data_IF_650805948913
#
_entry.id   IF_650805948913
#
_cell.length_a   1.000
_cell.length_b   1.000
_cell.length_c   1.000
_cell.angle_alpha   90.00
_cell.angle_beta   90.00
_cell.angle_gamma   90.00
#
_symmetry.space_group_name_H-M   'P 1'
#
loop_
_entity.id
_entity.type
_entity.pdbx_description
1 polymer ?
#
# COMPACT_ATOMS: atom_id res chain seq x y z
N UNK A 1 15.24 25.56 18.80
CA UNK A 1 15.19 24.83 17.59
C UNK A 1 13.03 24.94 16.91
N UNK A 2 12.30 26.15 16.39
CA UNK A 2 11.05 25.37 15.69
C UNK A 2 10.90 24.70 15.16
N UNK A 3 10.38 24.05 14.62
CA UNK A 3 9.76 22.64 13.99
C UNK A 3 9.85 23.27 12.27
N UNK A 4 10.45 22.70 11.68
CA UNK A 4 10.74 23.44 10.11
C UNK A 4 11.26 21.74 9.51
N UNK A 5 11.08 21.88 7.94
CA UNK A 5 11.50 21.15 7.29
C UNK A 5 13.12 20.38 7.64
N UNK A 6 14.24 21.71 7.39
CA UNK A 6 15.42 21.52 8.44
C UNK A 6 15.03 21.00 9.38
N UNK A 7 14.44 21.05 9.94
CA UNK A 7 14.65 20.96 11.94
C UNK A 7 13.86 19.26 12.09
N UNK A 8 12.63 19.35 11.48
CA UNK A 8 12.46 17.67 11.95
C UNK A 8 12.87 16.93 11.82
N UNK A 9 12.49 15.71 12.48
CA UNK A 9 13.07 14.75 13.43
C UNK A 9 13.19 13.54 12.90
N UNK A 10 11.51 13.55 12.49
CA UNK A 10 10.98 12.21 10.96
C UNK A 10 11.93 13.33 9.59
N UNK A 11 12.10 12.00 8.77
CA UNK A 11 12.89 12.35 7.30
C UNK A 11 11.12 12.63 6.87
N UNK A 12 10.07 11.91 6.72
CA UNK A 12 9.04 12.29 6.41
C UNK A 12 8.13 13.56 5.94
N UNK A 13 8.52 14.50 7.69
CA UNK A 13 7.92 15.53 7.54
C UNK A 13 9.10 16.44 7.17
N UNK A 14 10.40 16.27 7.08
CA UNK A 14 11.63 17.14 6.79
C UNK A 14 12.29 16.85 5.33
N UNK A 15 13.17 16.01 5.14
CA UNK A 15 13.42 15.55 3.44
C UNK A 15 12.49 14.89 2.95
N UNK A 16 11.60 15.10 3.09
CA UNK A 16 10.43 14.11 1.90
C UNK A 16 9.14 15.19 2.25
N UNK A 17 8.84 16.11 2.72
CA UNK A 17 7.68 16.75 3.17
C UNK A 17 7.07 16.87 1.99
N UNK A 18 7.95 17.59 0.42
CA UNK A 18 7.30 17.82 -0.53
C UNK A 18 6.61 16.56 -1.29
N UNK A 19 7.03 15.06 -0.46
CA UNK A 19 6.05 13.99 -1.25
C UNK A 19 4.91 13.52 -0.59
N UNK A 20 5.09 13.81 0.91
CA UNK A 20 3.89 13.14 1.84
C UNK A 20 2.98 13.85 2.17
N UNK A 21 2.94 15.88 1.64
CA UNK A 21 2.45 16.69 2.40
C UNK A 21 0.63 16.83 2.19
N UNK A 22 0.64 15.84 1.18
CA UNK A 22 -0.85 15.14 1.35
C UNK A 22 -1.55 14.33 2.45
N UNK A 23 -0.95 13.53 2.96
CA UNK A 23 -1.12 12.77 3.70
C UNK A 23 -0.98 13.45 5.22
N UNK A 24 -0.95 14.56 5.54
CA UNK A 24 -1.15 15.73 6.52
C UNK A 24 -2.85 15.81 6.66
N UNK A 25 -3.20 15.80 5.63
CA UNK A 25 -4.92 15.34 5.54
C UNK A 25 -5.66 15.03 6.46
N UNK A 26 -4.79 13.53 6.40
CA UNK A 26 -5.27 12.01 6.81
C UNK A 26 -4.73 12.12 8.45
N UNK A 27 -3.41 12.38 8.62
CA UNK A 27 -2.73 11.52 9.67
C UNK A 27 -2.06 12.59 10.84
N UNK A 28 -2.30 13.94 10.50
CA UNK A 28 -1.02 15.00 11.42
C UNK A 28 -2.55 15.35 12.74
N UNK A 29 -2.15 15.76 13.73
CA UNK A 29 -2.84 16.27 14.96
C UNK A 29 -4.14 17.02 14.69
N UNK A 30 -4.13 17.99 13.76
CA UNK A 30 -4.96 18.55 12.68
C UNK A 30 -6.27 17.56 12.39
N UNK A 31 -5.61 16.62 11.39
CA UNK A 31 -6.62 15.72 10.76
C UNK A 31 -7.46 14.74 12.14
N UNK A 32 -6.73 14.38 12.90
CA UNK A 32 -7.36 13.62 13.94
C UNK A 32 -8.09 14.50 14.74
N UNK A 33 -8.29 15.86 15.11
CA UNK A 33 -8.77 16.70 15.49
C UNK A 33 -10.11 16.67 14.81
N UNK A 34 -10.04 17.32 13.39
CA UNK A 34 -11.27 17.13 12.67
C UNK A 34 -12.07 15.96 12.46
N UNK A 35 -11.58 14.81 12.28
CA UNK A 35 -12.30 13.87 12.11
C UNK A 35 -12.80 13.77 13.48
N UNK A 36 -12.76 13.71 14.40
CA UNK A 36 -13.09 13.74 16.21
C UNK A 36 -14.16 14.94 15.99
N UNK A 37 -14.09 15.56 15.36
CA UNK A 37 -15.15 16.64 15.52
C UNK A 37 -16.08 15.97 14.50
N UNK A 38 -15.84 15.84 13.02
CA UNK A 38 -16.53 15.65 12.39
C UNK A 38 -17.87 14.65 12.92
N UNK A 39 -17.10 13.08 13.62
CA UNK A 39 -18.07 12.39 14.07
C UNK A 39 -19.05 12.66 15.44
N UNK A 40 -18.29 13.86 15.56
CA UNK A 40 -19.06 14.03 17.19
C UNK A 40 -20.60 15.13 16.15
N UNK A 41 -20.25 15.66 15.14
CA UNK A 41 -21.27 16.64 14.89
C UNK A 41 -22.30 15.72 13.84
N UNK A 42 -21.60 14.50 13.20
CA UNK A 42 -22.52 13.52 12.91
C UNK A 42 -23.90 12.73 13.50
N UNK A 43 -22.79 12.28 14.78
CA UNK A 43 -23.39 11.70 15.56
C UNK A 43 -24.92 12.75 16.13
N UNK A 44 -24.33 13.88 16.60
CA UNK A 44 -25.18 14.25 17.07
C UNK A 44 -26.56 14.99 16.07
N UNK A 45 -26.19 14.73 14.79
CA UNK A 45 -27.34 15.26 14.09
C UNK A 45 -28.25 13.58 13.89
N UNK A 46 -27.24 12.33 14.17
CA UNK A 46 -28.37 10.95 14.20
C UNK A 46 -29.05 10.89 14.84
N UNK A 47 -28.84 11.34 16.42
CA UNK A 47 -29.37 11.71 17.62
C UNK A 47 -30.61 12.69 17.42
N UNK A 48 -31.12 13.77 16.75
CA UNK A 48 -31.68 14.47 15.98
C UNK A 48 -32.62 13.69 15.33
N UNK A 49 -32.34 12.87 14.66
CA UNK A 49 -33.03 12.12 13.94
C UNK A 49 -33.75 10.57 14.59
N UNK A 50 -33.50 10.72 15.61
CA UNK A 50 -34.38 10.17 16.68
C UNK A 50 -35.83 11.04 16.87
N UNK A 51 -36.34 10.40 17.53
CA UNK A 51 -37.84 10.65 18.02
C UNK A 51 -37.56 11.16 19.60
N UNK A 52 -36.19 11.52 20.17
CA UNK A 52 -36.43 11.94 21.54
C UNK A 52 -37.12 13.67 21.73
N UNK A 53 -37.86 13.34 22.67
CA UNK A 53 -38.43 14.39 23.02
C UNK A 53 -37.77 15.66 22.99
N UNK A 54 -36.61 15.51 24.21
CA UNK A 54 -35.58 16.49 24.15
C UNK A 54 -34.87 17.53 22.96
N UNK A 55 -34.86 16.85 21.96
CA UNK A 55 -34.77 17.34 20.57
C UNK A 55 -35.50 17.69 19.21
N UNK A 56 -36.88 17.46 19.69
CA UNK A 56 -38.19 18.09 18.71
C UNK A 56 -37.71 18.80 18.54
N UNK A 57 -37.21 20.05 19.12
CA UNK A 57 -37.42 21.13 18.98
C UNK A 57 -36.34 21.69 17.85
N UNK A 58 -35.18 21.23 17.71
CA UNK A 58 -34.28 21.46 16.44
C UNK A 58 -34.87 21.26 15.30
N UNK A 59 -35.09 22.25 14.38
CA UNK A 59 -34.88 22.62 12.76
C UNK A 59 -34.20 22.25 12.26
N UNK A 60 -34.25 20.69 11.29
CA UNK A 60 -33.34 20.11 10.26
C UNK A 60 -32.74 21.29 9.58
N UNK A 61 -33.14 22.20 9.30
CA UNK A 61 -32.36 23.25 8.55
C UNK A 61 -30.33 23.61 9.37
N UNK A 62 -30.58 23.56 10.69
CA UNK A 62 -29.71 23.87 11.15
C UNK A 62 -28.46 22.95 11.01
N UNK A 63 -28.53 21.51 10.38
CA UNK A 63 -27.73 20.37 10.23
C UNK A 63 -26.57 20.63 9.57
N UNK A 64 -27.19 21.56 7.95
CA UNK A 64 -25.38 21.88 7.13
C UNK A 64 -25.38 22.97 7.76
N UNK A 65 -25.24 23.51 8.56
CA UNK A 65 -24.91 24.65 9.86
C UNK A 65 -24.17 24.03 10.28
N UNK A 66 -24.22 22.88 11.03
CA UNK A 66 -23.31 21.96 12.02
C UNK A 66 -22.25 21.43 11.11
N UNK A 67 -22.57 21.03 9.94
CA UNK A 67 -21.77 20.08 9.39
C UNK A 67 -20.57 21.77 8.56
N UNK A 68 -20.73 22.44 8.68
CA UNK A 68 -20.07 23.31 8.28
C UNK A 68 -19.02 23.08 9.30
N UNK A 69 -18.91 23.43 10.44
CA UNK A 69 -18.29 23.41 11.66
C UNK A 69 -17.02 22.37 11.23
N UNK A 70 -17.24 21.27 10.85
CA UNK A 70 -16.30 20.27 10.01
C UNK A 70 -15.31 20.49 8.92
N UNK A 71 -16.69 21.00 7.91
CA UNK A 71 -16.00 21.14 6.33
C UNK A 71 -15.00 22.53 6.57
N UNK A 72 -15.35 23.36 7.43
CA UNK A 72 -14.51 24.60 7.32
C UNK A 72 -13.25 24.72 8.15
N UNK A 73 -13.31 23.28 9.38
CA UNK A 73 -12.53 23.47 9.79
C UNK A 73 -11.42 23.92 9.91
N UNK A 74 -10.28 24.65 10.69
CA UNK A 74 -9.48 25.38 10.28
C UNK A 74 -8.01 25.27 11.72
N UNK A 75 -7.13 25.31 11.13
CA UNK A 75 -5.66 25.65 12.02
C UNK A 75 -6.64 26.09 13.43
N UNK A 76 -6.58 27.10 13.30
CA UNK A 76 -7.17 28.58 14.73
C UNK A 76 -7.94 27.34 15.17
N UNK A 77 -9.07 26.64 14.87
CA UNK A 77 -9.99 25.65 15.63
C UNK A 77 -9.49 24.20 15.90
N UNK A 78 -8.41 24.23 15.48
CA UNK A 78 -7.77 23.12 16.01
C UNK A 78 -6.78 23.87 17.24
N UNK A 79 -6.24 24.80 17.37
CA UNK A 79 -5.54 25.66 18.54
C UNK A 79 -6.33 25.37 19.41
N UNK A 80 -7.57 26.26 18.79
CA UNK A 80 -8.69 26.50 20.13
C UNK A 80 -9.01 25.28 20.83
N UNK A 81 -9.13 24.04 20.10
CA UNK A 81 -9.32 22.77 20.88
C UNK A 81 -8.25 22.29 22.13
N UNK A 82 -6.74 22.79 21.17
CA UNK A 82 -5.52 22.31 22.07
C UNK A 82 -5.29 23.20 22.93
N UNK A 83 -5.60 24.44 23.07
CA UNK A 83 -6.05 25.12 24.02
C UNK A 83 -6.88 24.85 25.83
N UNK A 84 -7.81 24.11 25.13
CA UNK A 84 -9.05 23.26 25.87
C UNK A 84 -7.94 22.69 26.45
N UNK A 85 -7.44 21.50 25.87
CA UNK A 85 -6.98 20.43 26.06
C UNK A 85 -5.75 20.87 27.29
N UNK A 86 -4.96 21.44 26.56
CA UNK A 86 -4.18 22.04 28.07
C UNK A 86 -4.44 22.30 29.39
N UNK A 87 -5.81 22.80 29.35
CA UNK A 87 -6.28 22.92 30.82
C UNK A 87 -7.02 21.91 31.36
N UNK A 88 -7.88 20.92 30.32
CA UNK A 88 -8.65 19.88 30.61
C UNK A 88 -7.97 18.58 30.87
N UNK A 89 -6.42 18.16 29.87
CA UNK A 89 -5.78 17.16 30.34
C UNK A 89 -6.22 15.55 29.25
N UNK A 90 -7.59 16.00 28.05
CA UNK A 90 -8.00 15.40 28.20
C UNK A 90 -8.56 15.58 26.41
N UNK A 91 -7.94 14.99 25.50
CA UNK A 91 -8.05 15.45 23.98
C UNK A 91 -9.46 15.40 23.48
N UNK A 92 -10.38 14.42 24.09
CA UNK A 92 -11.79 13.98 23.27
C UNK A 92 -12.42 15.27 24.15
N UNK A 93 -12.36 15.26 25.15
CA UNK A 93 -13.45 16.28 26.24
C UNK A 93 -12.99 17.51 26.10
N UNK A 94 -12.01 18.25 25.19
CA UNK A 94 -11.48 19.27 23.98
C UNK A 94 -12.64 19.87 23.30
N UNK A 95 -12.90 18.35 22.39
CA UNK A 95 -13.28 18.40 21.17
C UNK A 95 -14.83 18.77 21.65
N UNK A 96 -15.09 17.99 22.59
CA UNK A 96 -16.92 18.12 22.91
C UNK A 96 -17.10 19.92 23.72
N UNK A 97 -15.93 20.48 24.66
CA UNK A 97 -16.21 21.50 25.05
C UNK A 97 -16.20 22.65 23.74
N UNK A 98 -15.13 22.91 22.63
CA UNK A 98 -15.07 23.07 21.67
C UNK A 98 -16.12 23.26 20.74
N UNK A 99 -17.33 22.38 20.42
CA UNK A 99 -18.68 22.50 20.08
C UNK A 99 -19.28 22.89 20.84
N UNK A 100 -19.37 23.02 22.43
CA UNK A 100 -20.23 23.85 22.82
C UNK A 100 -20.41 25.24 22.54
N UNK A 101 -19.22 25.32 22.60
CA UNK A 101 -18.73 27.00 21.84
C UNK A 101 -19.35 27.43 20.60
N UNK A 102 -19.20 26.56 19.90
CA UNK A 102 -19.57 26.50 18.62
C UNK A 102 -21.28 26.29 18.50
N UNK A 103 -21.94 25.88 18.87
CA UNK A 103 -23.34 26.20 19.80
C UNK A 103 -23.54 27.34 20.09
N UNK A 104 -22.90 27.43 21.43
CA UNK A 104 -23.39 29.53 21.42
C UNK A 104 -23.25 30.00 20.37
N UNK A 105 -22.51 30.25 19.48
CA UNK A 105 -21.95 31.00 18.53
C UNK A 105 -23.39 30.96 17.55
N UNK A 106 -23.66 29.65 17.04
CA UNK A 106 -24.86 29.57 16.09
C UNK A 106 -26.73 30.25 16.99
N UNK A 107 -26.16 30.23 18.33
CA UNK A 107 -27.21 30.61 18.75
C UNK A 107 -28.79 29.79 19.04
N UNK A 108 -29.62 29.94 19.76
CA UNK A 108 -30.59 28.64 19.94
C UNK A 108 -30.58 27.65 20.05
N UNK A 109 -29.23 27.22 20.53
CA UNK A 109 -28.45 25.56 20.64
C UNK A 109 -28.46 25.22 22.21
N UNK A 110 -28.42 26.20 23.12
CA UNK A 110 -28.71 26.07 24.64
C UNK A 110 -29.04 24.74 25.60
N UNK A 111 -30.27 24.69 24.79
CA UNK A 111 -30.95 23.32 25.25
C UNK A 111 -30.73 22.16 24.75
N UNK A 112 -29.52 22.48 24.10
CA UNK A 112 -29.34 20.88 22.73
C UNK A 112 -27.66 20.95 23.67
N UNK A 113 -26.51 21.18 24.07
CA UNK A 113 -25.45 21.16 24.31
C UNK A 113 -25.26 19.87 25.07
N UNK A 114 -25.88 19.21 25.58
CA UNK A 114 -25.42 18.35 26.62
C UNK A 114 -25.84 17.14 25.88
N UNK A 115 -26.57 17.29 24.62
CA UNK A 115 -26.44 15.92 23.76
C UNK A 115 -25.05 15.78 22.85
N UNK A 116 -24.18 16.63 22.99
CA UNK A 116 -22.83 16.51 22.25
C UNK A 116 -22.18 15.13 23.11
N UNK A 117 -21.56 14.53 22.45
CA UNK A 117 -20.99 13.08 23.44
C UNK A 117 -21.89 12.76 24.18
N UNK A 118 -23.49 12.99 24.04
CA UNK A 118 -24.16 12.09 24.56
C UNK A 118 -24.02 10.42 24.89
N UNK A 119 -23.70 9.81 26.09
CA UNK A 119 -23.79 8.58 26.33
C UNK A 119 -22.56 7.94 25.82
N UNK A 120 -21.67 8.74 25.42
CA UNK A 120 -20.50 8.04 24.28
C UNK A 120 -19.24 8.08 25.52
N UNK A 121 -18.21 7.30 24.92
CA UNK A 121 -16.90 7.10 25.90
C UNK A 121 -15.96 7.49 24.30
N UNK A 122 -14.90 8.09 25.12
CA UNK A 122 -13.94 8.81 24.03
C UNK A 122 -13.27 7.64 23.10
N UNK A 123 -13.62 6.22 23.27
CA UNK A 123 -13.05 5.25 22.10
C UNK A 123 -14.50 5.53 20.92
N UNK A 124 -15.49 5.84 21.24
CA UNK A 124 -16.51 5.62 20.39
C UNK A 124 -15.84 6.97 19.40
N UNK A 125 -15.24 7.93 19.51
CA UNK A 125 -15.18 8.95 19.01
C UNK A 125 -13.17 8.24 18.06
N UNK A 126 -12.22 7.92 18.93
CA UNK A 126 -11.40 7.29 18.51
C UNK A 126 -11.28 6.29 17.56
N UNK A 127 -12.27 5.25 18.17
CA UNK A 127 -12.07 3.77 16.96
C UNK A 127 -13.41 4.02 15.78
N UNK A 128 -13.59 5.40 15.76
CA UNK A 128 -14.54 5.32 14.32
C UNK A 128 -13.89 6.80 13.39
N UNK A 129 -13.20 7.71 13.94
CA UNK A 129 -12.35 8.95 13.47
C UNK A 129 -11.20 8.39 12.65
N UNK A 130 -10.51 7.23 13.28
CA UNK A 130 -9.37 6.81 13.16
C UNK A 130 -9.35 5.90 11.36
N UNK A 131 -10.70 4.78 11.82
CA UNK A 131 -10.51 3.75 10.64
C UNK A 131 -10.97 5.05 9.80
N UNK A 132 -11.47 6.11 10.16
CA UNK A 132 -12.30 6.93 8.40
C UNK A 132 -11.50 7.42 8.06
N UNK A 133 -10.48 8.03 9.04
CA UNK A 133 -9.09 8.88 8.64
C UNK A 133 -8.30 7.51 7.17
N UNK A 134 -8.27 6.35 7.90
CA UNK A 134 -7.43 5.45 7.02
C UNK A 134 -8.20 5.04 5.92
N UNK A 135 -9.35 4.91 5.78
CA UNK A 135 -10.48 4.43 4.83
C UNK A 135 -10.45 5.79 3.57
N UNK A 136 -10.31 7.18 4.33
CA UNK A 136 -10.12 8.23 3.01
C UNK A 136 -8.36 7.83 2.16
N UNK A 137 -7.46 8.33 3.30
CA UNK A 137 -6.26 7.56 2.65
C UNK A 137 -5.98 6.70 2.03
N UNK A 138 -6.40 5.77 2.22
CA UNK A 138 -6.27 4.56 0.96
C UNK A 138 -7.16 4.63 -0.23
N UNK A 139 -8.39 5.31 -0.16
CA UNK A 139 -8.45 5.53 -1.39
C UNK A 139 -8.82 7.00 -2.15
N UNK A 140 -8.09 7.71 -1.19
CA UNK A 140 -7.41 9.05 -2.11
C UNK A 140 -6.10 9.00 -2.30
N UNK A 141 -5.28 8.49 -1.39
CA UNK A 141 -4.09 8.92 -1.67
C UNK A 141 -2.84 7.53 -1.92
N UNK A 142 -2.88 6.49 -1.29
CA UNK A 142 -2.36 4.96 -1.42
C UNK A 142 -3.01 4.27 -2.85
N UNK A 143 -3.94 3.83 -3.04
CA UNK A 143 -4.79 3.27 -4.20
C UNK A 143 -3.86 3.33 -5.37
N UNK A 144 -5.07 5.15 -5.92
CA UNK A 144 -4.11 5.52 -6.98
C UNK A 144 -2.64 5.57 -7.07
N UNK A 145 -1.92 5.99 -5.66
CA UNK A 145 -0.52 5.45 -6.16
C UNK A 145 0.17 3.82 -6.41
N UNK A 146 -0.59 3.37 -6.01
CA UNK A 146 -0.16 1.56 -6.55
C UNK A 146 -0.73 1.38 -7.74
N UNK A 147 -1.76 1.75 -8.17
CA UNK A 147 -2.25 1.88 -9.53
C UNK A 147 -1.52 2.25 -10.57
N UNK A 148 -1.08 3.68 -10.83
CA UNK A 148 -0.08 4.65 -11.41
C UNK A 148 1.29 3.46 -11.57
N UNK A 149 1.64 2.73 -10.72
CA UNK A 149 2.89 2.15 -10.37
C UNK A 149 2.74 0.50 -11.13
N UNK A 150 1.34 0.22 -11.26
CA UNK A 150 0.56 -1.34 -12.14
C UNK A 150 0.67 -0.38 -13.14
N UNK A 151 0.37 0.74 -13.89
CA UNK A 151 -0.19 1.25 -15.06
C UNK A 151 1.62 1.27 -15.63
N UNK A 152 2.20 1.73 -15.03
CA UNK A 152 3.72 2.06 -15.54
C UNK A 152 3.84 0.69 -15.78
N UNK A 153 3.90 -0.31 -15.10
CA UNK A 153 4.57 -2.13 -15.49
C UNK A 153 3.94 -2.57 -16.32
N UNK A 154 2.49 -1.99 -16.62
CA UNK A 154 1.65 -2.72 -17.93
C UNK A 154 2.26 -1.82 -19.13
N UNK A 155 2.95 -0.66 -19.17
CA UNK A 155 3.13 0.11 -19.77
C UNK A 155 4.54 -0.78 -20.81
N UNK A 156 5.63 -1.13 -20.07
CA UNK A 156 6.51 -1.68 -20.25
C UNK A 156 6.95 -3.61 -20.76
N UNK A 157 5.63 -3.87 -19.59
CA UNK A 157 5.47 -5.20 -20.69
C UNK A 157 4.89 -4.96 -21.86
N UNK A 158 4.02 -4.41 -22.36
CA UNK A 158 3.39 -4.02 -23.93
C UNK A 158 4.40 -3.86 -24.50
N UNK A 159 5.58 -3.07 -24.25
CA UNK A 159 6.29 -2.38 -24.93
C UNK A 159 7.24 -3.10 -24.88
N UNK A 160 8.13 -3.78 -24.05
CA UNK A 160 8.79 -5.29 -24.24
C UNK A 160 8.29 -6.31 -24.60
N UNK A 161 7.10 -6.72 -24.67
CA UNK A 161 6.22 -7.55 -25.17
C UNK A 161 7.37 -8.97 -25.65
N UNK A 162 7.94 -8.81 -26.58
CA UNK A 162 8.82 -9.55 -27.90
C UNK A 162 10.16 -9.90 -27.52
N UNK A 163 10.99 -8.97 -26.84
CA UNK A 163 12.35 -8.91 -26.40
C UNK A 163 12.22 -10.32 -25.59
N UNK A 164 13.35 -11.35 -26.13
CA UNK A 164 14.10 -12.75 -25.38
C UNK A 164 14.77 -12.12 -24.57
N UNK A 165 14.90 -12.40 -23.37
CA UNK A 165 15.33 -12.53 -22.32
C UNK A 165 16.07 -13.99 -21.74
N UNK A 166 17.54 -13.89 -21.52
CA UNK A 166 18.16 -14.68 -20.72
C UNK A 166 17.53 -15.37 -19.56
N UNK A 167 16.70 -15.60 -18.82
CA UNK A 167 16.35 -16.30 -17.20
C UNK A 167 17.71 -16.48 -16.93
N UNK A 168 17.22 -16.69 -15.16
CA UNK A 168 18.54 -16.70 -14.34
C UNK A 168 17.99 -17.71 -13.33
N UNK A 169 17.80 -18.78 -13.40
CA UNK A 169 17.79 -19.30 -11.96
C UNK A 169 19.03 -20.02 -10.56
N UNK A 170 19.08 -19.44 -9.63
CA UNK A 170 20.18 -19.81 -8.53
C UNK A 170 21.52 -19.15 -9.34
N UNK A 171 20.90 -17.88 -10.01
CA UNK A 171 22.44 -16.64 -11.00
C UNK A 171 22.77 -17.72 -12.08
N UNK A 172 22.59 -19.10 -12.75
CA UNK A 172 22.30 -19.31 -13.52
C UNK A 172 21.59 -19.28 -14.76
N UNK A 173 22.01 -19.39 -15.94
CA UNK A 173 21.40 -19.47 -17.09
C UNK A 173 20.54 -20.52 -17.39
N UNK A 174 19.10 -20.06 -17.23
CA UNK A 174 18.16 -21.11 -17.88
C UNK A 174 16.98 -20.60 -19.18
N UNK A 175 16.63 -21.56 -19.11
CA UNK A 175 15.30 -21.36 -20.63
C UNK A 175 15.08 -20.08 -20.41
N UNK A 176 15.23 -19.55 -21.55
CA UNK A 176 14.84 -18.26 -22.01
C UNK A 176 13.49 -17.48 -21.78
N UNK A 177 13.10 -16.46 -21.42
CA UNK A 177 11.68 -15.69 -21.31
C UNK A 177 11.54 -14.51 -22.10
N UNK A 178 10.48 -13.76 -21.64
CA UNK A 178 10.38 -12.44 -22.43
C UNK A 178 10.31 -11.82 -21.38
N UNK A 179 11.32 -10.35 -21.48
CA UNK A 179 11.20 -9.45 -20.72
C UNK A 179 9.77 -8.37 -20.21
N UNK A 180 9.44 -8.41 -21.49
CA UNK A 180 7.69 -8.07 -21.14
C UNK A 180 6.73 -9.09 -19.71
N UNK A 181 6.60 -10.17 -20.30
CA UNK A 181 6.38 -11.24 -19.37
C UNK A 181 6.89 -11.30 -18.04
N UNK A 182 8.10 -11.33 -17.88
CA UNK A 182 8.68 -11.13 -16.56
C UNK A 182 8.48 -9.88 -15.66
N UNK A 183 8.23 -8.83 -16.40
CA UNK A 183 7.46 -7.75 -15.65
C UNK A 183 5.88 -7.72 -15.25
N UNK A 184 5.49 -8.52 -16.17
CA UNK A 184 3.92 -8.80 -15.53
C UNK A 184 4.00 -9.68 -14.86
N UNK A 185 4.76 -10.35 -14.24
CA UNK A 185 4.48 -11.42 -12.85
C UNK A 185 4.26 -10.46 -12.04
N UNK A 186 5.30 -9.09 -12.17
CA UNK A 186 4.82 -8.21 -10.91
C UNK A 186 3.47 -6.87 -11.22
N UNK A 187 3.12 -6.98 -11.91
CA UNK A 187 1.82 -6.85 -12.34
C UNK A 187 0.75 -7.10 -11.60
N UNK A 188 1.00 -9.10 -12.17
CA UNK A 188 0.00 -9.75 -11.66
C UNK A 188 0.01 -9.81 -10.55
N UNK A 189 0.64 -10.20 -9.76
CA UNK A 189 1.26 -9.98 -8.21
C UNK A 189 0.50 -8.70 -7.52
N UNK A 190 1.22 -7.55 -7.56
CA UNK A 190 0.62 -6.41 -7.36
C UNK A 190 -1.27 -5.92 -7.47
N UNK A 191 -1.76 -6.84 -8.08
CA UNK A 191 -3.22 -6.23 -8.40
C UNK A 191 -4.09 -7.50 -8.08
N UNK A 192 -2.94 -8.55 -7.65
CA UNK A 192 -3.93 -9.81 -6.83
C UNK A 192 -3.82 -9.17 -5.12
N UNK A 193 -2.70 -8.59 -4.80
CA UNK A 193 -2.75 -8.29 -3.49
C UNK A 193 -3.20 -6.81 -3.05
N UNK A 194 -3.64 -5.99 -4.06
CA UNK A 194 -4.18 -4.76 -4.24
C UNK A 194 -5.87 -5.16 -3.91
N UNK A 195 -6.41 -5.92 -5.05
CA UNK A 195 -7.55 -6.68 -4.56
C UNK A 195 -7.80 -7.24 -3.05
N UNK A 196 -7.33 -8.06 -2.78
CA UNK A 196 -6.74 -8.47 -1.32
C UNK A 196 -7.09 -7.56 -0.32
N UNK A 197 -6.56 -6.07 -0.39
CA UNK A 197 -6.48 -5.38 0.65
C UNK A 197 -7.67 -4.29 0.48
N UNK A 198 -8.39 -4.53 -0.78
CA UNK A 198 -9.57 -3.72 -1.05
C UNK A 198 -11.01 -4.41 -0.68
N UNK A 199 -10.67 -5.83 -0.30
CA UNK A 199 -11.65 -6.52 0.02
C UNK A 199 -11.62 -6.46 1.32
N UNK A 200 -10.35 -5.77 2.32
CA UNK A 200 -10.73 -5.86 3.43
C UNK A 200 -11.87 -4.67 4.27
N UNK A 201 -12.67 -5.06 4.88
CA UNK A 201 -13.30 -4.72 5.54
C UNK A 201 -13.03 -3.02 6.42
N UNK A 202 -13.46 -2.36 6.55
CA UNK A 202 -12.85 -1.41 7.38
C UNK A 202 -13.52 -0.71 8.73
N UNK A 203 -13.78 -1.21 9.57
CA UNK A 203 -14.84 -1.37 10.69
C UNK A 203 -14.35 -0.19 11.82
N UNK A 204 -15.61 -0.30 12.53
CA UNK A 204 -15.71 0.42 13.89
C UNK A 204 -16.16 0.31 15.37
N UNK A 205 -15.70 0.37 15.92
CA UNK A 205 -16.05 0.16 17.16
C UNK A 205 -17.32 1.43 17.74
N UNK A 206 -18.59 1.28 18.04
CA UNK A 206 -19.35 2.12 18.93
C UNK A 206 -20.50 1.35 19.40
N UNK A 207 -20.44 1.88 20.95
CA UNK A 207 -21.55 1.08 21.82
C UNK A 207 -21.22 1.82 22.93
N UNK A 208 -20.52 2.52 23.80
CA UNK A 208 -20.35 3.62 24.70
C UNK A 208 -19.20 2.55 25.30
N UNK A 209 -19.00 3.00 26.93
CA UNK A 209 -17.84 2.50 27.80
C UNK A 209 -17.51 0.78 27.58
N UNK A 210 -17.92 0.42 27.25
CA UNK A 210 -18.19 -1.15 27.26
C UNK A 210 -18.49 -2.45 26.30
N UNK A 211 -18.87 -1.28 25.12
CA UNK A 211 -19.54 -2.07 23.73
C UNK A 211 -21.59 -2.34 24.23
N UNK A 212 -21.63 -2.28 25.00
CA UNK A 212 -23.44 -2.51 25.83
C UNK A 212 -24.10 -1.30 25.66
N UNK A 213 -23.55 -0.68 25.09
CA UNK A 213 -24.80 1.01 25.27
C UNK A 213 -25.59 1.02 26.59
N UNK A 214 -24.91 1.46 27.49
CA UNK A 214 -25.33 0.91 29.07
C UNK A 214 -25.66 2.15 29.20
N UNK A 215 -25.54 3.34 29.12
CA UNK A 215 -25.64 5.01 29.02
C UNK A 215 -26.90 5.40 28.43
N UNK A 216 -26.78 5.09 27.05
CA UNK A 216 -28.06 5.48 25.83
C UNK A 216 -29.31 4.40 26.52
N UNK A 217 -28.86 3.16 26.92
CA UNK A 217 -29.94 2.42 27.31
C UNK A 217 -30.87 2.88 28.79
N UNK A 218 -29.76 3.36 29.86
CA UNK A 218 -30.48 3.51 30.92
C UNK A 218 -31.34 4.87 31.14
N UNK A 219 -30.90 6.00 29.76
CA UNK A 219 -31.50 7.07 29.17
C UNK A 219 -32.97 6.76 28.87
N UNK A 220 -33.36 5.86 27.67
CA UNK A 220 -33.81 5.79 26.81
C UNK A 220 -34.25 4.39 26.15
N UNK A 221 -34.96 3.45 27.27
CA UNK A 221 -34.56 2.06 27.39
C UNK A 221 -35.49 1.81 25.68
N UNK A 222 -36.55 1.98 25.23
CA UNK A 222 -37.19 1.58 24.26
C UNK A 222 -36.66 2.16 23.19
N UNK A 223 -35.25 2.43 22.64
CA UNK A 223 -34.81 2.32 21.64
C UNK A 223 -34.02 1.51 21.28
N UNK A 224 -34.13 1.10 20.10
CA UNK A 224 -32.90 -0.24 19.51
C UNK A 224 -31.70 0.83 19.05
N UNK A 225 -30.56 0.66 20.32
CA UNK A 225 -29.19 1.17 19.93
C UNK A 225 -28.10 0.24 19.28
N UNK A 226 -28.41 -0.69 19.35
CA UNK A 226 -27.73 -1.80 18.21
C UNK A 226 -28.24 -1.16 16.66
N UNK A 227 -29.34 -1.22 16.45
CA UNK A 227 -29.87 -1.20 15.20
C UNK A 227 -29.08 0.42 14.81
N UNK A 228 -29.79 1.68 15.80
CA UNK A 228 -29.04 3.75 15.84
C UNK A 228 -27.58 3.11 15.56
N UNK A 229 -26.68 2.37 16.28
CA UNK A 229 -25.12 2.25 16.12
C UNK A 229 -24.70 1.54 14.51
N UNK A 230 -25.45 0.48 13.95
CA UNK A 230 -25.28 0.13 12.64
C UNK A 230 -25.64 1.30 11.69
N UNK A 231 -26.43 2.23 12.14
CA UNK A 231 -26.74 2.72 10.61
C UNK A 231 -26.33 4.42 11.37
N UNK A 232 -25.53 4.66 11.94
CA UNK A 232 -24.61 5.80 12.44
C UNK A 232 -23.51 5.31 11.36
N UNK A 233 -22.63 4.26 12.36
CA UNK A 233 -21.53 4.14 11.88
C UNK A 233 -21.56 3.81 9.63
N UNK A 234 -22.35 2.93 9.27
CA UNK A 234 -22.86 2.92 7.84
C UNK A 234 -23.30 4.06 7.34
N UNK A 235 -24.18 4.92 7.40
CA UNK A 235 -24.63 5.76 6.88
C UNK A 235 -24.35 7.16 6.65
N UNK A 236 -23.54 7.28 7.91
CA UNK A 236 -22.99 8.86 8.35
C UNK A 236 -21.62 8.85 7.99
N UNK A 237 -20.93 7.68 7.98
CA UNK A 237 -19.01 6.74 8.27
C UNK A 237 -19.13 6.85 6.96
N UNK A 238 -19.74 5.75 6.65
CA UNK A 238 -19.53 4.75 5.94
C UNK A 238 -18.88 3.88 6.34
N UNK A 239 -18.81 3.25 7.40
CA UNK A 239 -18.36 1.94 7.58
C UNK A 239 -18.49 0.82 7.67
N UNK A 240 -18.33 0.00 8.85
CA UNK A 240 -19.13 -1.43 9.02
C UNK A 240 -19.00 -1.39 10.87
N UNK A 241 -19.88 -1.60 11.61
CA UNK A 241 -19.95 -1.36 13.07
C UNK A 241 -19.47 -2.74 13.40
N UNK A 242 -18.39 -2.89 14.46
CA UNK A 242 -17.91 -4.18 14.91
C UNK A 242 -19.26 -4.44 16.38
N UNK A 243 -19.85 -5.53 15.94
CA UNK A 243 -20.94 -5.91 16.59
C UNK A 243 -20.79 -6.29 18.27
N UNK A 244 -19.69 -6.56 18.49
CA UNK A 244 -19.05 -7.47 19.96
C UNK A 244 -17.71 -6.90 19.99
N UNK A 245 -17.51 -5.96 21.05
CA UNK A 245 -15.99 -4.99 21.20
C UNK A 245 -16.12 -4.63 22.46
N UNK A 246 -15.00 -4.38 23.16
CA UNK A 246 -14.51 -3.97 24.60
C UNK A 246 -14.95 -2.42 24.49
N UNK A 247 -14.39 -1.68 25.15
CA UNK A 247 -14.49 0.06 24.84
C UNK A 247 -13.42 0.28 24.08
N UNK A 248 -12.82 -0.73 22.83
CA UNK A 248 -12.04 -0.31 22.01
C UNK A 248 -12.68 -1.26 21.05
N UNK A 249 -12.37 -0.92 19.62
CA UNK A 249 -12.01 -1.80 18.68
C UNK A 249 -11.50 -3.27 19.07
N UNK A 250 -12.02 -4.24 18.32
CA UNK A 250 -10.98 -5.77 17.66
C UNK A 250 -9.87 -5.40 17.55
N UNK A 251 -9.77 -4.48 16.37
CA UNK A 251 -8.41 -4.33 15.27
C UNK A 251 -8.02 -5.26 14.51
N UNK A 252 -9.05 -6.36 14.69
CA UNK A 252 -8.28 -7.16 13.66
C UNK A 252 -8.59 -7.12 12.06
N UNK A 253 -9.65 -6.63 11.81
CA UNK A 253 -9.92 -6.28 10.50
C UNK A 253 -8.80 -4.67 10.03
N UNK A 254 -8.30 -3.97 11.11
CA UNK A 254 -7.19 -2.55 10.89
C UNK A 254 -5.55 -3.63 10.58
N UNK A 255 -5.45 -4.91 11.36
CA UNK A 255 -4.46 -5.83 11.44
C UNK A 255 -4.14 -6.31 9.57
N UNK A 256 -5.31 -6.37 9.48
CA UNK A 256 -5.67 -7.67 8.41
C UNK A 256 -5.36 -6.09 6.73
N UNK A 257 -6.06 -5.19 7.23
CA UNK A 257 -5.52 -3.89 6.21
C UNK A 257 -4.19 -3.73 6.48
N UNK A 258 -3.44 -4.00 7.69
CA UNK A 258 -1.53 -3.44 7.74
C UNK A 258 -0.97 -5.05 7.08
N UNK A 259 -1.44 -5.88 7.20
CA UNK A 259 -0.88 -7.16 6.88
C UNK A 259 -1.04 -7.29 5.15
N UNK A 260 -2.30 -6.72 4.61
CA UNK A 260 -2.61 -6.51 3.50
C UNK A 260 -1.30 -5.87 2.49
N UNK A 261 -0.89 -4.57 3.53
CA UNK A 261 -0.17 -3.82 2.65
C UNK A 261 1.41 -3.83 2.65
N UNK A 262 1.37 -5.00 3.87
CA UNK A 262 2.85 -5.41 4.14
C UNK A 262 3.16 -6.71 3.02
N UNK A 263 2.06 -7.15 2.33
CA UNK A 263 2.12 -7.86 0.98
C UNK A 263 2.48 -7.47 -0.07
N UNK A 264 1.99 -6.38 -0.41
CA UNK A 264 1.85 -4.91 -1.70
C UNK A 264 3.71 -4.62 -1.45
N UNK A 265 3.76 -4.18 -0.13
CA UNK A 265 5.53 -4.27 0.40
C UNK A 265 6.34 -4.63 -0.47
N UNK A 266 6.40 -5.97 -0.16
CA UNK A 266 6.75 -7.57 -0.22
C UNK A 266 6.83 -7.49 -2.14
N UNK A 267 6.32 -7.53 -2.64
CA UNK A 267 5.97 -7.59 -3.78
C UNK A 267 6.68 -6.15 -4.94
N UNK A 268 6.72 -5.13 -3.88
CA UNK A 268 7.17 -3.96 -4.32
C UNK A 268 8.81 -4.35 -4.45
N UNK A 269 9.50 -4.42 -2.95
CA UNK A 269 10.32 -4.78 -2.88
C UNK A 269 11.32 -5.32 -3.74
N UNK A 270 10.76 -6.94 -4.30
CA UNK A 270 11.52 -8.12 -4.87
C UNK A 270 11.16 -7.29 -6.66
N UNK A 271 10.15 -6.36 -7.01
CA UNK A 271 10.11 -5.42 -7.83
C UNK A 271 11.58 -4.95 -8.16
N UNK A 272 11.85 -4.42 -6.92
CA UNK A 272 12.78 -3.17 -7.03
C UNK A 272 14.28 -3.99 -7.24
N UNK A 273 14.38 -5.20 -6.39
CA UNK A 273 15.54 -5.82 -6.63
C UNK A 273 15.95 -5.92 -8.03
N UNK A 274 14.96 -6.86 -8.80
CA UNK A 274 14.93 -7.55 -9.83
C UNK A 274 15.44 -6.23 -11.31
N UNK A 275 14.74 -5.08 -10.74
CA UNK A 275 15.05 -3.72 -11.60
C UNK A 275 16.57 -3.80 -11.18
N UNK A 276 16.66 -3.57 -10.10
CA UNK A 276 18.54 -2.90 -9.84
C UNK A 276 19.24 -3.66 -10.44
N UNK A 277 19.12 -5.21 -10.43
CA UNK A 277 19.53 -6.27 -10.73
C UNK A 277 20.02 -6.16 -12.56
N UNK A 278 18.74 -5.84 -13.08
CA UNK A 278 18.90 -6.08 -14.68
C UNK A 278 19.98 -4.74 -14.55
N UNK A 279 19.79 -3.62 -14.40
CA UNK A 279 20.47 -2.67 -14.30
C UNK A 279 22.24 -2.85 -13.81
N UNK A 280 22.53 -3.70 -13.03
CA UNK A 280 23.79 -4.29 -12.48
C UNK A 280 24.24 -5.05 -13.90
N UNK A 281 23.34 -5.57 -15.08
CA UNK A 281 23.40 -6.46 -16.03
C UNK A 281 23.53 -5.86 -17.17
N UNK A 282 23.40 -4.63 -17.19
CA UNK A 282 23.21 -3.56 -18.21
C UNK A 282 22.45 -3.59 -19.25
N UNK A 283 20.91 -4.62 -18.68
CA UNK A 283 19.75 -4.90 -19.18
C UNK A 283 19.00 -3.59 -19.55
N UNK A 284 19.40 -2.30 -18.35
CA UNK A 284 18.84 -1.02 -18.64
C UNK A 284 20.13 -0.18 -18.42
N UNK A 285 20.13 0.60 -19.34
CA UNK A 285 20.57 1.99 -18.68
C UNK A 285 19.87 3.25 -18.37
N UNK A 286 20.36 4.09 -17.63
CA UNK A 286 19.72 5.01 -17.15
C UNK A 286 19.95 6.43 -17.53
N UNK A 287 18.34 6.99 -17.86
CA UNK A 287 18.21 8.65 -18.26
C UNK A 287 19.37 9.67 -17.39
N UNK A 288 20.29 10.08 -18.06
CA UNK A 288 21.19 11.43 -16.92
C UNK A 288 20.55 12.60 -17.43
N UNK A 289 20.16 13.33 -17.14
CA UNK A 289 19.42 14.46 -16.73
C UNK A 289 20.46 15.42 -16.51
N UNK A 290 20.48 16.69 -17.28
CA UNK A 290 21.80 17.60 -16.81
C UNK A 290 21.99 18.33 -15.47
N UNK A 291 23.17 18.22 -15.10
CA UNK A 291 23.17 18.73 -14.18
C UNK A 291 23.20 18.10 -12.67
N UNK A 292 22.57 16.54 -12.89
CA UNK A 292 22.75 15.42 -11.73
C UNK A 292 24.09 15.07 -12.14
N UNK A 293 24.33 14.50 -10.60
CA UNK A 293 26.40 14.22 -10.29
C UNK A 293 25.76 12.65 -9.84
N UNK A 294 25.75 11.36 -11.01
CA UNK A 294 25.70 10.07 -10.67
C UNK A 294 26.56 9.36 -9.16
N UNK A 295 27.55 10.07 -9.21
CA UNK A 295 29.13 9.84 -8.31
C UNK A 295 29.90 10.56 -7.89
N UNK A 296 29.97 11.41 -6.33
CA UNK A 296 31.68 12.19 -6.12
C UNK A 296 32.02 11.88 -6.69
N UNK A 297 32.84 10.50 -7.16
CA UNK A 297 34.46 9.83 -7.69
C UNK A 297 34.34 9.63 -9.18
N UNK A 298 33.25 8.93 -9.61
CA UNK A 298 33.02 8.60 -10.90
C UNK A 298 32.09 8.97 -11.77
N UNK A 299 33.03 10.42 -12.47
CA UNK A 299 31.33 11.20 -13.37
C UNK A 299 30.36 10.32 -14.13
N UNK A 300 30.79 8.81 -14.23
CA UNK A 300 30.46 8.59 -16.08
C UNK A 300 29.46 7.17 -14.39
N UNK A 301 29.38 7.28 -14.20
CA UNK A 301 28.92 6.11 -13.15
C UNK A 301 27.39 6.79 -12.76
N UNK A 302 26.40 5.93 -13.06
CA UNK A 302 24.72 6.30 -12.69
C UNK A 302 24.40 5.42 -11.53
N UNK A 303 24.14 5.49 -10.26
CA UNK A 303 23.80 4.62 -9.57
C UNK A 303 22.28 4.41 -9.76
N UNK A 304 21.55 3.15 -9.95
CA UNK A 304 20.13 2.84 -9.65
C UNK A 304 19.65 3.68 -8.30
N UNK A 305 19.69 4.55 -7.43
CA UNK A 305 19.80 4.97 -6.09
C UNK A 305 17.81 4.91 -5.93
N UNK A 306 17.34 4.97 -6.55
CA UNK A 306 15.79 5.32 -6.43
C UNK A 306 15.53 4.35 -6.68
N UNK A 307 15.76 2.80 -7.04
CA UNK A 307 15.31 1.49 -6.36
C UNK A 307 15.70 1.54 -4.93
N UNK A 308 16.82 1.70 -4.88
CA UNK A 308 17.55 1.37 -3.43
C UNK A 308 16.60 2.63 -2.38
N UNK A 309 16.07 3.51 -2.60
CA UNK A 309 15.77 4.62 -1.36
C UNK A 309 14.18 3.86 -1.46
N UNK A 310 13.41 3.01 -2.55
CA UNK A 310 12.16 2.45 -2.17
C UNK A 310 12.38 1.34 -1.77
N UNK A 311 13.02 0.63 -1.83
CA UNK A 311 13.48 -0.80 -0.65
C UNK A 311 14.03 -0.45 0.49
N UNK A 312 14.40 0.64 0.84
CA UNK A 312 14.89 0.89 2.03
C UNK A 312 13.63 1.32 2.86
N UNK A 313 12.72 2.39 2.11
CA UNK A 313 11.83 3.24 2.84
C UNK A 313 10.59 1.74 3.22
N UNK A 314 10.13 1.19 1.99
CA UNK A 314 9.34 -0.28 2.38
C UNK A 314 9.95 -1.33 3.59
N UNK A 315 11.10 -1.19 3.44
CA UNK A 315 11.18 -1.75 5.05
C UNK A 315 10.86 -1.36 5.96
N UNK A 316 11.36 -0.11 6.03
CA UNK A 316 10.99 0.73 7.72
C UNK A 316 9.24 0.90 7.72
N UNK A 317 8.76 0.60 6.34
CA UNK A 317 7.01 0.90 6.34
C UNK A 317 6.51 -1.06 6.65
N UNK A 318 6.91 -1.55 6.36
CA UNK A 318 6.80 -2.77 6.44
C UNK A 318 6.95 -3.23 8.09
N UNK A 319 7.94 -3.01 8.92
CA UNK A 319 8.44 -3.10 10.48
C UNK A 319 7.48 -2.40 11.20
N UNK A 320 6.76 -1.10 11.22
CA UNK A 320 5.41 -0.44 11.59
C UNK A 320 4.47 -0.86 11.50
N UNK A 321 4.40 -1.49 9.91
CA UNK A 321 3.36 -2.05 10.03
C UNK A 321 2.80 -3.49 10.55
N UNK A 322 3.96 -4.51 10.87
CA UNK A 322 4.24 -5.31 11.52
C UNK A 322 3.92 -5.66 13.01
N UNK A 323 4.38 -4.51 13.47
CA UNK A 323 4.06 -4.26 14.78
C UNK A 323 2.97 -3.35 14.85
N UNK A 324 2.27 -2.80 14.20
CA UNK A 324 0.60 -2.12 14.20
C UNK A 324 -0.10 -3.09 14.52
N UNK A 325 -0.17 -4.66 13.21
CA UNK A 325 -0.92 -5.80 13.28
C UNK A 325 -1.15 -6.93 14.24
N UNK A 326 0.39 -6.51 15.20
CA UNK A 326 0.32 -7.71 16.16
C UNK A 326 -0.16 -7.09 16.88
N UNK A 327 -0.12 -5.47 17.84
CA UNK A 327 -0.14 -4.90 18.89
C UNK A 327 -1.52 -4.72 19.29
N UNK A 328 -2.29 -3.80 17.97
CA UNK A 328 -3.69 -3.80 18.27
C UNK A 328 -4.59 -4.61 18.64
N UNK A 329 -4.40 -5.83 18.23
CA UNK A 329 -5.64 -6.46 18.72
C UNK A 329 -5.29 -7.06 20.12
N UNK A 330 -4.14 -6.61 20.59
CA UNK A 330 -3.45 -7.03 22.23
C UNK A 330 -3.22 -6.21 23.19
N UNK A 331 -4.90 -6.21 24.25
CA UNK A 331 -5.03 -5.38 24.79
C UNK A 331 -5.49 -6.03 26.54
N UNK A 332 -5.28 -5.08 27.28
CA UNK A 332 -5.56 -5.35 29.17
C UNK A 332 -7.19 -5.26 29.27
N UNK A 333 -8.00 -6.59 29.36
CA UNK A 333 -9.25 -6.68 29.97
C UNK A 333 -9.91 -5.58 28.83
N UNK A 334 -10.46 -4.60 29.11
CA UNK A 334 -11.46 -3.98 28.25
C UNK A 334 -10.83 -2.96 27.87
N UNK A 335 -9.65 -2.39 28.01
CA UNK A 335 -8.60 -1.53 27.49
C UNK A 335 -7.54 -1.13 28.29
N UNK A 336 -5.94 -0.99 27.29
CA UNK A 336 -5.12 -0.01 27.87
C UNK A 336 -4.96 1.22 27.35
N UNK A 337 -4.23 1.89 27.79
CA UNK A 337 -3.67 2.73 26.98
C UNK A 337 -2.94 2.98 25.50
N UNK A 338 -1.96 1.85 25.11
CA UNK A 338 -1.29 1.11 24.48
C UNK A 338 -1.61 1.67 22.88
N UNK A 339 -2.52 1.31 22.76
CA UNK A 339 -3.78 1.57 21.57
C UNK A 339 -3.76 3.05 20.74
N UNK A 340 -3.93 3.89 21.90
CA UNK A 340 -3.55 5.05 21.34
C UNK A 340 -2.34 5.71 21.30
N UNK A 341 -0.63 5.02 22.00
CA UNK A 341 0.20 5.76 21.53
C UNK A 341 0.65 4.97 20.45
N UNK A 342 -0.04 3.62 20.01
CA UNK A 342 0.79 3.40 18.95
C UNK A 342 -0.14 3.85 17.47
N UNK A 343 -1.78 3.67 17.92
CA UNK A 343 -2.21 4.64 16.54
C UNK A 343 -1.66 5.89 16.11
N UNK A 344 -0.52 6.45 16.98
CA UNK A 344 0.01 7.98 16.28
C UNK A 344 0.54 7.99 15.08
N UNK A 345 1.12 6.71 14.69
CA UNK A 345 2.18 6.62 14.53
C UNK A 345 1.79 5.66 12.60
N UNK A 346 0.54 5.62 12.67
CA UNK A 346 -0.10 5.05 11.52
C UNK A 346 0.13 5.97 9.97
N UNK A 347 0.18 6.78 10.31
CA UNK A 347 0.85 8.20 8.96
C UNK A 347 1.95 7.59 8.54
N UNK A 348 2.79 6.91 9.37
CA UNK A 348 4.48 6.67 9.38
C UNK A 348 4.61 5.90 8.34
N UNK A 349 4.29 4.88 8.13
CA UNK A 349 3.72 3.41 7.22
C UNK A 349 3.87 3.98 6.21
N UNK A 350 2.47 4.65 6.00
CA UNK A 350 2.18 5.29 4.57
C UNK A 350 2.86 6.43 4.06
N UNK A 351 3.22 7.07 4.95
CA UNK A 351 4.74 8.20 4.48
C UNK A 351 5.85 7.58 3.66
N UNK A 352 6.49 6.30 4.36
CA UNK A 352 7.41 5.74 3.85
C UNK A 352 6.67 4.72 2.72
N UNK A 353 5.72 4.47 2.12
CA UNK A 353 5.41 4.19 1.27
C UNK A 353 5.28 4.70 0.14
N UNK A 354 4.45 6.05 0.34
CA UNK A 354 4.09 6.79 -1.01
C UNK A 354 5.62 7.44 -1.45
N UNK A 355 7.36 7.85 -0.90
CA UNK A 355 8.18 7.91 -0.90
C UNK A 355 8.75 6.95 -1.71
N UNK A 356 8.18 5.28 -1.24
CA UNK A 356 8.93 4.57 -2.07
C UNK A 356 8.05 4.13 -3.09
N UNK A 357 6.85 4.50 -3.37
CA UNK A 357 5.82 4.10 -4.37
C UNK A 357 6.71 5.01 -5.67
N UNK A 358 6.84 6.84 -5.02
CA UNK A 358 7.26 8.02 -6.11
C UNK A 358 8.76 7.49 -6.69
N UNK A 359 9.63 6.82 -5.59
CA UNK A 359 10.90 6.95 -5.89
C UNK A 359 11.16 5.47 -6.65
N UNK A 360 10.26 4.48 -7.15
CA UNK A 360 10.18 3.56 -7.66
C UNK A 360 9.48 3.46 -8.90
N UNK A 361 8.44 4.52 -9.13
CA UNK A 361 7.94 5.51 -10.17
C UNK A 361 9.08 6.23 -11.24
N UNK A 362 9.93 7.03 -10.52
CA UNK A 362 10.67 7.99 -10.96
C UNK A 362 12.00 6.79 -11.49
N UNK A 363 12.81 5.92 -10.63
CA UNK A 363 13.38 4.70 -11.44
C UNK A 363 13.20 4.36 -12.52
N UNK A 364 11.85 3.82 -12.30
CA UNK A 364 11.34 3.11 -13.89
C UNK A 364 11.04 4.43 -15.09
N UNK A 365 11.14 4.95 -14.84
CA UNK A 365 10.63 6.38 -16.03
C UNK A 365 12.15 6.74 -16.59
N UNK A 366 13.82 6.38 -15.68
CA UNK A 366 14.49 6.45 -16.05
C UNK A 366 15.14 5.65 -17.10
N UNK A 367 14.97 4.18 -17.51
CA UNK A 367 15.19 2.98 -17.55
C UNK A 367 15.16 3.52 -19.64
N UNK A 368 16.16 2.79 -19.65
CA UNK A 368 16.06 2.74 -21.45
C UNK A 368 16.52 1.41 -21.71
N UNK A 369 15.89 0.80 -22.37
CA UNK A 369 16.50 -0.64 -22.82
C UNK A 369 17.77 -0.50 -23.53
N UNK A 370 18.78 -1.48 -23.14
CA UNK A 370 19.84 -2.10 -23.97
C UNK A 370 19.33 -3.24 -24.59
N UNK A 371 18.76 -3.64 -25.83
CA UNK A 371 18.44 -4.71 -26.13
C UNK A 371 20.10 -5.26 -26.74
N UNK A 372 20.94 -4.62 -27.54
CA UNK A 372 22.65 -5.22 -27.43
C UNK A 372 23.16 -5.94 -26.29
N UNK A 373 22.74 -5.67 -25.10
CA UNK A 373 23.30 -6.60 -23.87
C UNK A 373 22.59 -8.08 -23.35
N UNK A 374 21.06 -7.62 -24.00
CA UNK A 374 20.40 -8.86 -23.57
C UNK A 374 20.85 -10.31 -24.60
N UNK A 375 20.86 -9.63 -25.81
CA UNK A 375 20.68 -10.55 -26.91
C UNK A 375 22.11 -11.30 -26.53
N UNK A 376 23.59 -10.42 -26.38
CA UNK A 376 24.99 -10.63 -26.28
C UNK A 376 24.65 -11.90 -25.32
N UNK A 377 23.96 -11.59 -23.89
CA UNK A 377 23.94 -12.44 -23.37
C UNK A 377 23.01 -14.19 -23.54
N UNK A 378 22.34 -14.11 -24.74
CA UNK A 378 21.29 -15.25 -25.03
C UNK A 378 22.91 -15.47 -26.58
N UNK A 379 22.87 -14.99 -26.91
CA UNK A 379 24.11 -15.61 -28.42
C UNK A 379 25.26 -16.74 -27.44
N UNK A 380 25.38 -15.78 -26.20
CA UNK A 380 26.64 -16.43 -25.02
C UNK A 380 25.98 -17.55 -24.56
N UNK A 381 25.21 -18.14 -24.89
CA UNK A 381 24.21 -18.80 -23.80
C UNK A 381 23.56 -20.00 -24.47
N UNK A 382 24.23 -20.72 -25.72
CA UNK A 382 23.43 -22.00 -26.71
C UNK A 382 23.03 -23.08 -25.48
N UNK A 383 23.82 -23.54 -24.70
CA UNK A 383 23.81 -24.67 -23.74
C UNK A 383 21.92 -24.82 -23.35
N UNK A 384 21.31 -23.56 -23.23
CA UNK A 384 19.88 -23.49 -22.58
C UNK A 384 18.64 -24.16 -24.21
N UNK A 385 19.09 -24.28 -25.26
CA UNK A 385 18.00 -24.94 -25.95
C UNK A 385 18.30 -26.52 -26.07
N UNK A 386 19.09 -26.82 -25.37
CA UNK A 386 19.45 -28.39 -25.22
C UNK A 386 17.89 -29.25 -24.36
N UNK A 387 17.43 -28.18 -23.56
CA UNK A 387 15.94 -28.31 -22.91
C UNK A 387 15.19 -29.12 -24.41
N UNK A 388 14.62 -27.48 -25.21
CA UNK A 388 14.18 -27.62 -26.65
C UNK A 388 14.48 -28.88 -27.24
N UNK A 389 15.42 -29.15 -27.60
CA UNK A 389 16.02 -30.33 -28.31
C UNK A 389 15.42 -31.66 -27.66
N UNK A 390 16.12 -32.15 -26.77
CA UNK A 390 15.55 -33.07 -25.54
C UNK A 390 13.85 -33.06 -25.85
N UNK A 391 13.37 -32.20 -25.60
CA UNK A 391 11.92 -32.19 -25.27
C UNK A 391 11.58 -33.24 -27.20
N UNK A 392 11.78 -32.45 -28.20
CA UNK A 392 11.47 -32.66 -29.24
C UNK A 392 11.82 -34.17 -29.23
N UNK A 393 13.83 -34.40 -29.53
CA UNK A 393 13.83 -35.88 -29.19
C UNK A 393 12.92 -36.67 -28.43
N UNK A 394 12.16 -36.76 -27.28
CA UNK A 394 11.50 -37.57 -26.97
C UNK A 394 10.33 -37.45 -27.10
N UNK A 395 9.06 -36.24 -27.98
CA UNK A 395 8.51 -36.76 -29.38
C UNK A 395 8.43 -37.35 -30.26
N UNK A 396 9.53 -37.50 -30.72
CA UNK A 396 10.34 -38.85 -31.69
C UNK A 396 10.27 -39.91 -30.97
N UNK A 397 10.45 -40.25 -30.03
CA UNK A 397 10.81 -41.35 -29.26
C UNK A 397 12.17 -41.99 -29.65
N UNK A 398 13.55 -40.64 -29.98
CA UNK A 398 14.54 -40.79 -29.88
C UNK A 398 15.26 -41.77 -28.77
N UNK A 399 15.90 -42.78 -28.47
CA UNK A 399 16.55 -43.12 -27.99
C UNK A 399 17.47 -42.90 -26.94
N UNK A 400 17.74 -42.38 -25.72
CA UNK A 400 18.35 -42.02 -24.95
C UNK A 400 18.45 -40.39 -24.84
N UNK A 401 17.46 -39.47 -25.02
CA UNK A 401 18.00 -37.85 -25.44
C UNK A 401 18.54 -37.40 -24.63
N UNK A 402 17.86 -37.98 -23.28
CA UNK A 402 18.97 -36.90 -21.79
C UNK A 402 20.50 -37.13 -21.71
N UNK A 403 21.23 -38.49 -22.27
CA UNK A 403 22.29 -38.73 -22.31
C UNK A 403 23.09 -38.71 -23.97
N UNK A 404 22.29 -38.52 -24.47
CA UNK A 404 23.07 -37.76 -26.40
C UNK A 404 23.41 -36.19 -25.66
N UNK A 405 22.24 -35.59 -24.66
CA UNK A 405 22.82 -34.26 -24.94
C UNK A 405 23.76 -33.94 -23.99
N UNK A 406 23.77 -34.49 -23.04
CA UNK A 406 24.13 -34.94 -21.68
C UNK A 406 26.38 -35.01 -22.29
N UNK A 407 26.38 -35.92 -23.10
CA UNK A 407 27.52 -35.96 -23.92
C UNK A 407 28.20 -34.88 -24.20
N UNK A 408 27.24 -33.67 -24.98
CA UNK A 408 27.91 -32.84 -25.71
C UNK A 408 28.07 -31.63 -24.70
N UNK A 409 27.01 -31.47 -23.81
CA UNK A 409 26.95 -30.68 -22.32
C UNK A 409 27.87 -30.42 -21.52
N UNK A 410 28.81 -31.54 -20.85
CA UNK A 410 29.74 -32.13 -20.24
C UNK A 410 31.28 -32.45 -20.52
N UNK A 411 31.69 -31.89 -21.77
CA UNK A 411 32.89 -31.63 -22.55
C UNK A 411 34.25 -30.89 -21.74
N UNK A 412 33.26 -29.94 -20.74
CA UNK A 412 34.07 -28.72 -20.47
C UNK A 412 34.78 -27.30 -21.62
N UNK A 413 34.12 -27.66 -22.73
CA UNK A 413 33.95 -27.12 -24.04
C UNK A 413 32.87 -25.99 -23.78
N UNK A 414 32.77 -24.63 -24.28
CA UNK A 414 31.94 -24.01 -24.54
C UNK A 414 30.99 -24.22 -25.48
N UNK A 415 29.90 -24.60 -25.15
CA UNK A 415 28.62 -24.84 -25.92
C UNK A 415 28.27 -23.82 -27.35
N UNK A 416 28.19 -23.87 -28.52
CA UNK A 416 28.16 -22.90 -28.93
C UNK A 416 27.10 -23.36 -30.38
N UNK A 417 26.89 -21.99 -30.92
CA UNK A 417 25.44 -22.29 -32.33
C UNK A 417 26.29 -23.29 -33.25
N UNK A 418 27.43 -23.45 -33.54
CA UNK A 418 28.41 -24.06 -34.62
C UNK A 418 28.37 -26.02 -33.89
N UNK A 419 28.78 -26.13 -32.67
CA UNK A 419 28.27 -27.16 -31.39
C UNK A 419 26.59 -27.74 -31.63
N UNK A 420 26.04 -26.84 -31.43
CA UNK A 420 24.41 -27.29 -31.60
C UNK A 420 24.07 -27.80 -32.79
N UNK A 421 24.75 -27.14 -33.94
CA UNK A 421 24.43 -27.48 -35.20
C UNK A 421 25.01 -28.64 -35.54
N UNK A 422 26.31 -28.65 -35.64
CA UNK A 422 26.81 -30.30 -35.31
C UNK A 422 26.14 -31.30 -34.69
N UNK A 423 26.19 -31.55 -33.79
CA UNK A 423 24.97 -32.09 -32.72
C UNK A 423 23.62 -32.65 -33.44
N UNK A 424 22.59 -31.86 -33.86
CA UNK A 424 21.75 -31.84 -34.69
C UNK A 424 21.78 -32.45 -36.03
N UNK A 425 23.20 -32.30 -37.06
CA UNK A 425 23.46 -33.19 -38.42
C UNK A 425 23.61 -34.68 -37.97
N UNK A 426 24.56 -35.19 -36.41
CA UNK A 426 24.60 -36.39 -36.63
C UNK A 426 23.74 -37.36 -35.73
N UNK A 427 22.64 -36.48 -35.75
CA UNK A 427 20.92 -37.59 -35.18
C UNK A 427 20.01 -38.01 -36.37
N UNK A 428 20.12 -39.10 -35.60
CA UNK A 428 19.44 -39.88 -36.63
C UNK A 428 17.59 -39.87 -36.88
N UNK A 429 17.34 -38.90 -36.90
CA UNK A 429 15.96 -38.25 -37.27
C UNK A 429 15.41 -37.77 -38.59
N UNK A 430 14.48 -37.73 -38.93
CA UNK A 430 13.82 -37.18 -40.42
C UNK A 430 14.84 -35.76 -40.59
N UNK A 431 14.73 -35.53 -41.99
CA UNK A 431 15.64 -33.68 -42.46
C UNK A 431 14.44 -32.72 -41.71
N UNK A 432 12.92 -33.22 -41.99
CA UNK A 432 11.83 -32.49 -41.20
C UNK A 432 11.92 -32.25 -39.58
N UNK A 433 12.42 -33.36 -38.97
CA UNK A 433 12.97 -33.11 -37.53
C UNK A 433 14.16 -32.32 -37.48
N UNK A 434 14.96 -32.38 -38.25
CA UNK A 434 16.39 -31.64 -38.10
C UNK A 434 16.09 -30.50 -38.77
N UNK A 435 15.24 -29.67 -39.44
CA UNK A 435 15.02 -28.42 -39.65
C UNK A 435 13.98 -27.47 -38.76
N UNK A 436 13.71 -28.33 -38.18
CA UNK A 436 12.76 -27.91 -36.58
C UNK A 436 13.89 -27.52 -35.28
N UNK A 437 14.55 -28.60 -35.60
CA UNK A 437 15.51 -28.61 -34.28
C UNK A 437 16.36 -26.93 -34.56
N UNK A 438 16.88 -27.06 -36.14
CA UNK A 438 17.98 -25.51 -36.66
C UNK A 438 16.97 -24.62 -36.56
N UNK A 439 15.37 -24.31 -36.23
CA UNK A 439 15.19 -23.34 -35.98
C UNK A 439 14.88 -22.73 -34.42
N UNK A 440 15.33 -23.65 -33.81
CA UNK A 440 15.30 -23.78 -32.24
C UNK A 440 16.74 -23.07 -31.47
N UNK A 441 16.24 -21.51 -31.25
CA UNK A 441 17.72 -20.71 -31.15
C UNK A 441 17.51 -20.16 -30.05
N UNK A 442 18.71 -19.57 -28.66
CA UNK A 442 18.16 -18.66 -27.25
C UNK A 442 16.98 -17.68 -27.34
N UNK A 443 17.34 -17.33 -28.81
CA UNK A 443 15.75 -16.05 -29.31
C UNK A 443 15.16 -16.45 -29.20
N UNK A 444 14.55 -17.71 -30.01
CA UNK A 444 13.50 -18.48 -30.61
C UNK A 444 12.34 -19.29 -29.45
N UNK A 445 13.29 -19.58 -28.51
CA UNK A 445 12.92 -20.65 -27.47
C UNK A 445 12.31 -20.06 -26.44
N UNK A 446 11.45 -18.83 -26.56
CA UNK A 446 10.90 -18.15 -25.03
C UNK A 446 9.01 -18.27 -24.64
N UNK A 447 8.72 -19.49 -25.54
CA UNK A 447 7.36 -20.24 -24.92
C UNK A 447 6.39 -19.06 -26.05
N UNK A 448 5.25 -19.04 -24.82
CA UNK A 448 3.87 -18.52 -25.15
C UNK A 448 4.48 -16.82 -24.44
#
# INVERSE_FOLDING_TARGET
MELDVLTAISPIDGRYRGKTKALAAYFSEFALIKYRVQVEVEYFITLCELPLPQLKGIDSGVFETLRNIYRNFSEADAQRIKDIESVTNHDVKAVEYFLKEEFDKLGGMDDYKEFIHFGLTSQDINNTSVPLSIKEALEKEYYPQVEELIAQLKTYATEWADIPMLAKTHGQPASPTRLGKEIMVFVYRLERQLATLKACPVTAKFGGATGNYNAHHVAYPQYDWKQFGNRFVKEKLGLEREEYTTQISNYDNLSAIFDAMKRINTVMIDMNRDFWQYISMEYFKQKIKAGEVGSSAMPHKVNPIDFENAEGNLGIATSILEHLAVKLPVSRLQRDLTDSTVLRNVGVPFGHIVIAIQSSLKGLRKLLLNEPAIYRDLDNCWSVVAEAIQTILRREAYPHPYEALKALTRTNQAITESSIKEFIEGLNVSEDIKKELRAITPHTYTGL
#
